data_IF_101326736746
#
_entry.id   IF_101326736746
#
_cell.length_a   1.000
_cell.length_b   1.000
_cell.length_c   1.000
_cell.angle_alpha   90.00
_cell.angle_beta   90.00
_cell.angle_gamma   90.00
#
_symmetry.space_group_name_H-M   'P 1'
#
loop_
_entity.id
_entity.type
_entity.pdbx_description
1 polymer ?
#
# COMPACT_ATOMS: atom_id res chain seq x y z
N UNK A 1 22.40 24.85 -31.12
CA UNK A 1 22.53 23.33 -30.13
C UNK A 1 21.28 24.01 -28.79
N UNK A 2 20.90 24.88 -28.67
CA UNK A 2 19.76 25.26 -28.02
C UNK A 2 18.31 24.89 -27.51
N UNK A 3 18.12 24.77 -28.84
CA UNK A 3 16.27 24.71 -28.69
C UNK A 3 15.86 23.04 -28.48
N UNK A 4 16.81 22.10 -28.63
CA UNK A 4 17.21 20.69 -28.15
C UNK A 4 17.22 20.80 -26.62
N UNK A 5 18.21 21.60 -26.51
CA UNK A 5 18.21 21.52 -24.65
C UNK A 5 17.21 21.73 -23.73
N UNK A 6 16.41 22.94 -24.40
CA UNK A 6 14.56 23.43 -23.65
C UNK A 6 13.74 22.41 -23.62
N UNK A 7 13.83 21.39 -24.44
CA UNK A 7 12.70 19.97 -24.02
C UNK A 7 12.54 19.14 -23.42
N UNK A 8 14.36 18.91 -22.95
CA UNK A 8 14.67 17.67 -22.47
C UNK A 8 14.63 18.22 -21.23
N UNK A 9 14.73 19.29 -20.58
CA UNK A 9 14.98 19.60 -19.08
C UNK A 9 13.20 19.30 -18.74
N UNK A 10 12.41 19.53 -19.15
CA UNK A 10 10.56 18.92 -18.75
C UNK A 10 10.38 17.79 -18.58
N UNK A 11 11.24 16.91 -19.90
CA UNK A 11 10.90 15.96 -19.26
C UNK A 11 11.67 15.15 -18.51
N UNK A 12 12.93 15.50 -17.99
CA UNK A 12 13.50 14.98 -17.05
C UNK A 12 13.20 14.94 -15.95
N UNK A 13 12.74 16.52 -15.95
CA UNK A 13 11.82 16.85 -14.42
C UNK A 13 11.05 16.18 -14.14
N UNK A 14 9.82 15.32 -15.19
CA UNK A 14 8.71 14.71 -15.06
C UNK A 14 8.92 13.38 -14.83
N UNK A 15 10.23 12.48 -14.88
CA UNK A 15 11.17 11.54 -15.03
C UNK A 15 11.39 11.63 -13.68
N UNK A 16 12.12 12.65 -12.84
CA UNK A 16 12.70 12.83 -11.88
C UNK A 16 11.52 12.66 -10.45
N UNK A 17 10.48 13.83 -11.15
CA UNK A 17 8.92 13.59 -10.13
C UNK A 17 8.81 12.28 -10.09
N UNK A 18 8.14 11.29 -11.35
CA UNK A 18 7.69 10.46 -11.23
C UNK A 18 8.79 9.09 -10.42
N UNK A 19 10.00 9.61 -10.30
CA UNK A 19 10.76 8.47 -9.66
C UNK A 19 10.86 8.91 -8.27
N UNK A 20 10.99 9.82 -7.66
CA UNK A 20 10.54 10.50 -6.51
C UNK A 20 8.82 9.74 -5.74
N UNK A 21 7.86 9.81 -6.49
CA UNK A 21 6.36 9.41 -6.12
C UNK A 21 6.42 8.05 -6.36
N UNK A 22 6.73 7.77 -7.09
CA UNK A 22 6.98 6.43 -6.90
C UNK A 22 7.67 5.51 -5.90
N UNK A 23 9.05 6.10 -5.53
CA UNK A 23 9.60 5.60 -4.18
C UNK A 23 8.69 6.16 -2.72
N UNK A 24 8.21 7.03 -2.83
CA UNK A 24 7.38 7.50 -1.59
C UNK A 24 5.84 6.38 -1.87
N UNK A 25 5.62 6.18 -2.69
CA UNK A 25 4.71 5.46 -3.36
C UNK A 25 4.53 3.81 -2.65
N UNK A 26 5.62 3.06 -3.07
CA UNK A 26 6.16 2.45 -2.72
C UNK A 26 6.58 2.13 -0.56
N UNK A 27 7.38 3.14 -0.49
CA UNK A 27 7.55 3.34 1.04
C UNK A 27 6.29 3.12 1.71
N UNK A 28 5.37 3.77 1.30
CA UNK A 28 3.78 4.06 1.74
C UNK A 28 3.06 2.56 1.99
N UNK A 29 3.17 2.16 0.75
CA UNK A 29 2.42 0.67 1.20
C UNK A 29 3.01 -0.82 1.69
N UNK A 30 4.87 -0.71 1.74
CA UNK A 30 5.69 -1.30 2.94
C UNK A 30 4.98 -0.73 4.22
N UNK A 31 4.75 0.33 4.60
CA UNK A 31 4.63 1.07 5.88
C UNK A 31 3.12 0.46 6.73
N UNK A 32 2.27 0.47 5.18
CA UNK A 32 0.73 -0.09 5.55
C UNK A 32 1.01 -1.46 5.71
N UNK A 33 1.89 -2.39 4.66
CA UNK A 33 1.92 -3.68 5.19
C UNK A 33 2.34 -4.06 6.85
N UNK A 34 3.17 -3.15 7.16
CA UNK A 34 3.44 -3.47 8.55
C UNK A 34 2.63 -3.31 9.29
N UNK A 35 1.58 -2.11 8.75
CA UNK A 35 0.24 -1.99 9.91
C UNK A 35 -0.72 -3.17 9.90
N UNK A 36 -0.30 -4.14 9.11
CA UNK A 36 -1.53 -5.26 8.79
C UNK A 36 -0.56 -6.62 9.16
N UNK A 37 0.41 -6.79 9.86
CA UNK A 37 1.52 -7.52 10.22
C UNK A 37 0.25 -9.34 10.40
N UNK A 38 -1.20 -8.60 10.79
CA UNK A 38 -2.19 -10.37 10.57
C UNK A 38 -2.69 -9.50 9.33
N UNK A 39 -3.04 -11.07 8.36
CA UNK A 39 -4.12 -10.13 6.96
C UNK A 39 -5.65 -10.16 7.38
N UNK A 40 -6.07 -10.79 8.82
CA UNK A 40 -7.86 -10.43 8.77
C UNK A 40 -7.82 -10.43 10.42
N UNK A 41 -8.36 -8.62 10.58
CA UNK A 41 -9.06 -8.76 12.09
C UNK A 41 -10.30 -8.87 11.87
N UNK A 42 -10.93 -9.60 13.36
CA UNK A 42 -12.36 -9.61 13.46
C UNK A 42 -12.54 -8.80 14.65
N UNK A 43 -13.81 -7.93 14.48
CA UNK A 43 -14.16 -6.80 15.30
C UNK A 43 -16.07 -7.23 15.69
N UNK A 44 -15.61 -6.79 17.08
CA UNK A 44 -16.93 -6.92 18.41
C UNK A 44 -17.51 -5.93 18.55
N UNK A 45 -18.74 -5.50 18.52
CA UNK A 45 -18.94 -4.48 19.21
C UNK A 45 -19.40 -4.59 20.40
N UNK A 46 -20.11 -6.12 21.07
CA UNK A 46 -20.00 -6.61 21.63
C UNK A 46 -18.58 -7.25 22.59
N UNK A 47 -18.20 -6.50 23.74
CA UNK A 47 -17.00 -7.47 24.27
C UNK A 47 -17.02 -8.70 24.45
N UNK A 48 -16.11 -9.58 23.95
CA UNK A 48 -16.04 -11.51 24.32
C UNK A 48 -16.29 -11.79 25.53
N UNK A 49 -16.53 -12.62 26.23
CA UNK A 49 -16.30 -12.72 27.44
C UNK A 49 -15.32 -14.00 27.62
N UNK A 50 -15.01 -14.33 28.66
CA UNK A 50 -13.52 -15.13 29.19
C UNK A 50 -13.22 -16.54 27.97
N UNK A 51 -14.90 -16.96 29.00
CA UNK A 51 -15.08 -18.46 28.33
C UNK A 51 -14.67 -18.23 26.48
N UNK A 52 -15.36 -17.24 26.56
CA UNK A 52 -15.34 -17.50 24.38
C UNK A 52 -13.73 -17.28 23.87
N UNK A 53 -13.17 -16.52 24.52
CA UNK A 53 -11.73 -16.44 24.82
C UNK A 53 -11.23 -17.80 24.57
N UNK A 54 -11.05 -18.31 26.10
CA UNK A 54 -10.61 -19.57 26.50
C UNK A 54 -11.15 -20.69 25.58
N UNK A 55 -12.54 -20.88 25.00
CA UNK A 55 -12.95 -21.60 24.01
C UNK A 55 -11.73 -21.58 22.61
N UNK A 56 -11.70 -20.36 22.24
CA UNK A 56 -11.13 -20.16 20.80
C UNK A 56 -9.63 -20.63 20.72
N UNK A 57 -9.13 -20.68 21.91
CA UNK A 57 -7.65 -20.84 22.42
C UNK A 57 -7.61 -22.32 22.66
N UNK A 58 -8.18 -23.37 23.10
CA UNK A 58 -8.33 -24.65 23.56
C UNK A 58 -8.64 -25.34 21.40
N UNK A 59 -9.54 -24.59 20.93
CA UNK A 59 -9.85 -25.14 19.59
C UNK A 59 -8.72 -24.59 18.09
N UNK A 60 -7.99 -23.35 18.90
CA UNK A 60 -6.25 -23.21 18.32
C UNK A 60 -5.51 -24.02 18.34
N UNK A 61 -5.26 -24.77 19.86
CA UNK A 61 -4.31 -25.54 19.91
C UNK A 61 -4.58 -26.95 19.79
N UNK A 62 -6.01 -27.62 19.66
CA UNK A 62 -6.77 -28.57 19.57
C UNK A 62 -6.31 -29.22 18.09
N UNK A 63 -6.95 -28.38 17.35
CA UNK A 63 -6.60 -28.66 15.62
C UNK A 63 -5.59 -28.55 15.04
N UNK A 64 -4.97 -29.65 15.03
CA UNK A 64 -3.86 -29.88 14.00
C UNK A 64 -4.15 -29.72 12.54
N UNK A 65 -4.09 -28.52 12.24
CA UNK A 65 -4.53 -27.94 10.80
C UNK A 65 -2.80 -27.80 9.67
N UNK A 66 -3.18 -28.09 8.62
CA UNK A 66 -2.18 -27.67 7.58
C UNK A 66 -1.53 -26.02 8.42
N UNK A 67 -2.50 -25.40 8.63
CA UNK A 67 -2.03 -23.88 8.77
C UNK A 67 -2.09 -23.84 10.22
N UNK A 68 -0.97 -23.51 11.48
CA UNK A 68 -1.51 -22.98 12.46
C UNK A 68 -2.38 -21.63 12.07
N UNK A 69 -3.75 -21.46 12.98
CA UNK A 69 -3.54 -20.04 13.01
C UNK A 69 -3.74 -19.80 14.26
N UNK A 70 -2.90 -18.54 14.47
CA UNK A 70 -2.43 -17.81 15.73
C UNK A 70 -3.22 -16.65 16.08
N UNK A 71 -4.62 -16.42 16.94
CA UNK A 71 -5.18 -15.65 17.30
C UNK A 71 -4.59 -14.96 18.11
N UNK A 72 -4.88 -13.54 18.24
CA UNK A 72 -4.47 -12.41 19.13
C UNK A 72 -5.54 -11.69 19.27
N UNK A 73 -5.85 -11.13 20.37
CA UNK A 73 -7.29 -10.81 20.99
C UNK A 73 -6.80 -9.45 21.71
N UNK A 74 -7.24 -8.09 21.29
CA UNK A 74 -7.03 -7.05 21.91
C UNK A 74 -8.84 -6.40 21.97
N UNK A 75 -7.84 -5.29 22.90
CA UNK A 75 -8.88 -3.84 23.35
C UNK A 75 -8.45 -2.92 23.14
N UNK A 76 -8.85 -1.67 22.67
CA UNK A 76 -8.45 -0.42 23.10
C UNK A 76 -9.03 0.24 24.00
N UNK A 77 -8.31 1.13 25.07
CA UNK A 77 -9.11 2.17 25.82
C UNK A 77 -8.12 3.13 25.92
N UNK A 78 -8.42 4.24 27.24
CA UNK A 78 -7.56 5.51 27.23
C UNK A 78 -8.21 5.16 29.31
N UNK A 79 -7.06 5.38 29.88
CA UNK A 79 -6.74 5.17 31.28
C UNK A 79 -5.72 6.20 32.11
N UNK A 80 -5.70 6.44 33.19
CA UNK A 80 -4.66 7.41 33.90
C UNK A 80 -4.03 6.48 33.95
N UNK A 81 -2.28 6.65 34.05
CA UNK A 81 -1.36 6.29 34.57
C UNK A 81 -0.27 7.09 35.51
N UNK A 82 -0.12 5.94 36.74
CA UNK A 82 0.37 6.71 38.05
C UNK A 82 2.28 5.90 37.47
N UNK A 83 2.46 7.13 37.13
CA UNK A 83 4.66 6.85 37.21
C UNK A 83 4.89 7.27 38.44
N UNK A 84 6.24 7.05 39.02
CA UNK A 84 6.76 7.48 40.17
C UNK A 84 6.53 8.95 40.70
N UNK A 85 6.91 10.01 39.39
CA UNK A 85 7.05 11.70 39.82
C UNK A 85 5.67 11.91 39.00
N UNK A 86 4.73 12.10 38.11
CA UNK A 86 3.64 12.24 37.42
C UNK A 86 2.58 10.98 37.16
N UNK A 87 1.17 11.51 36.88
CA UNK A 87 0.33 11.04 36.32
C UNK A 87 0.08 11.60 34.78
N UNK A 88 -0.04 10.40 33.60
CA UNK A 88 -0.27 11.02 32.21
C UNK A 88 -1.77 10.04 31.63
N UNK A 89 -2.46 10.68 31.17
CA UNK A 89 -3.46 10.22 30.01
C UNK A 89 -3.15 9.60 29.15
N UNK A 90 -2.90 8.33 29.04
CA UNK A 90 -2.77 7.63 27.70
C UNK A 90 -3.67 6.65 26.87
N UNK A 91 -3.55 6.73 25.62
CA UNK A 91 -4.51 5.39 25.10
C UNK A 91 -3.74 3.91 25.40
N UNK A 92 -4.28 3.01 25.75
CA UNK A 92 -3.97 1.45 26.49
C UNK A 92 -4.66 0.96 25.37
N UNK A 93 -3.57 -0.24 24.74
CA UNK A 93 -3.90 -1.42 24.37
C UNK A 93 -3.62 -2.74 25.26
N UNK A 94 -4.79 -3.04 25.65
CA UNK A 94 -4.93 -4.44 26.25
C UNK A 94 -4.48 -5.62 25.03
N UNK A 95 -3.56 -6.67 25.28
CA UNK A 95 -3.87 -7.61 24.19
C UNK A 95 -3.13 -9.27 24.92
N UNK A 96 -3.95 -10.15 24.35
CA UNK A 96 -3.29 -11.29 24.56
C UNK A 96 -3.14 -12.18 23.51
N UNK A 97 -1.65 -12.61 22.99
CA UNK A 97 -1.19 -13.30 22.07
C UNK A 97 0.24 -12.30 21.40
N UNK A 98 0.00 -12.31 20.15
CA UNK A 98 1.46 -11.56 19.37
C UNK A 98 1.49 -9.81 19.79
N UNK A 99 2.01 -9.21 20.44
CA UNK A 99 1.93 -7.92 20.17
C UNK A 99 2.34 -7.34 18.64
N UNK A 100 3.47 -7.51 18.03
CA UNK A 100 3.31 -7.29 16.92
C UNK A 100 2.52 -7.54 15.77
N UNK A 101 0.94 -8.22 15.68
CA UNK A 101 0.04 -8.59 15.24
C UNK A 101 -0.93 -7.26 15.51
N UNK A 102 -0.97 -6.87 17.26
CA UNK A 102 -1.67 -5.56 17.14
C UNK A 102 -1.30 -4.09 16.95
N UNK A 103 0.27 -4.47 17.29
CA UNK A 103 0.89 -3.01 16.80
C UNK A 103 2.19 -2.86 16.86
N UNK A 104 2.65 -3.10 15.47
CA UNK A 104 3.90 -3.27 15.02
C UNK A 104 4.66 -2.70 15.33
N UNK A 105 5.11 -2.06 16.35
CA UNK A 105 6.35 -0.73 16.69
C UNK A 105 7.65 -0.68 16.60
N UNK A 106 8.29 0.15 16.53
CA UNK A 106 9.66 -0.09 16.17
C UNK A 106 10.05 0.08 17.39
N UNK A 107 10.52 -0.95 18.29
CA UNK A 107 11.40 -0.97 19.35
C UNK A 107 12.73 0.24 19.61
N UNK A 108 12.94 0.67 20.43
CA UNK A 108 13.89 1.73 20.64
C UNK A 108 14.72 1.17 21.78
N UNK A 109 14.51 0.52 22.93
CA UNK A 109 15.33 -0.45 23.87
C UNK A 109 13.63 -1.43 24.37
N UNK A 110 15.14 -2.98 25.50
CA UNK A 110 13.75 -3.82 25.22
C UNK A 110 12.57 -4.40 23.93
N UNK A 111 11.61 -5.03 24.34
CA UNK A 111 10.91 -5.49 23.41
C UNK A 111 9.54 -5.56 23.86
N UNK A 112 8.69 -5.89 23.23
CA UNK A 112 7.44 -6.10 24.14
C UNK A 112 6.77 -7.10 25.17
N UNK A 113 6.23 -6.60 25.82
CA UNK A 113 6.03 -8.67 26.45
C UNK A 113 5.34 -9.54 26.45
N UNK A 114 6.03 -10.59 26.25
CA UNK A 114 5.49 -11.54 25.87
C UNK A 114 3.59 -12.17 26.46
N UNK A 115 3.06 -13.15 26.18
CA UNK A 115 1.74 -13.46 26.06
C UNK A 115 1.30 -13.76 27.24
N UNK A 116 2.54 -14.58 28.06
CA UNK A 116 2.34 -14.87 29.63
C UNK A 116 2.79 -13.71 30.94
N UNK A 117 3.39 -12.42 30.04
CA UNK A 117 3.88 -11.95 30.75
C UNK A 117 3.14 -10.53 31.35
N UNK A 118 1.85 -11.17 31.98
CA UNK A 118 0.71 -9.73 32.68
C UNK A 118 1.45 -8.73 33.55
N UNK A 119 2.43 -8.89 33.82
CA UNK A 119 2.94 -8.02 34.72
C UNK A 119 3.93 -6.95 33.78
N UNK A 120 4.19 -7.00 32.70
CA UNK A 120 4.99 -6.64 31.31
C UNK A 120 3.63 -5.16 31.04
N UNK A 121 4.58 -4.19 30.56
CA UNK A 121 4.10 -3.61 29.39
C UNK A 121 4.91 -2.78 28.74
N UNK A 122 4.74 -2.29 27.66
CA UNK A 122 5.70 -1.23 26.74
C UNK A 122 5.03 -0.17 26.39
N UNK A 123 5.74 1.08 26.61
CA UNK A 123 5.94 2.42 26.92
C UNK A 123 5.89 3.18 25.42
N UNK A 124 4.99 3.63 25.09
CA UNK A 124 5.73 5.14 23.53
C UNK A 124 7.00 5.71 24.11
N UNK A 125 7.95 6.56 23.22
CA UNK A 125 8.50 6.98 23.73
C UNK A 125 8.00 8.65 24.29
N UNK A 126 6.90 8.98 23.83
CA UNK A 126 6.04 10.31 23.98
C UNK A 126 5.96 9.63 25.80
N UNK A 127 5.02 8.68 26.08
CA UNK A 127 4.95 8.12 27.23
C UNK A 127 6.03 8.37 28.70
N UNK A 128 6.72 7.79 28.37
CA UNK A 128 8.53 7.82 28.63
C UNK A 128 8.82 8.71 29.17
N UNK A 129 8.65 9.93 28.01
CA UNK A 129 9.10 11.46 28.57
C UNK A 129 8.41 11.56 29.36
N UNK A 130 7.00 11.70 29.40
CA UNK A 130 6.06 12.26 30.44
C UNK A 130 6.27 11.62 32.15
N UNK A 131 6.33 10.31 31.72
CA UNK A 131 6.47 9.84 33.35
C UNK A 131 7.34 10.19 33.63
N UNK A 132 8.72 9.82 33.17
CA UNK A 132 10.13 9.53 33.25
C UNK A 132 11.25 10.73 32.88
N UNK A 133 10.51 11.62 32.15
CA UNK A 133 11.72 12.72 31.33
C UNK A 133 12.69 11.85 30.47
N UNK A 134 12.55 10.83 30.05
CA UNK A 134 13.85 10.07 30.15
C UNK A 134 13.31 8.99 28.98
N UNK A 135 13.89 8.27 27.79
CA UNK A 135 13.75 7.11 27.12
C UNK A 135 14.13 5.68 28.18
N UNK A 136 14.90 5.96 28.63
CA UNK A 136 15.31 5.23 29.47
C UNK A 136 14.42 4.91 30.59
N UNK A 137 13.52 4.34 30.43
CA UNK A 137 11.98 3.47 31.04
C UNK A 137 11.93 1.65 31.20
N UNK A 138 13.26 1.67 31.01
CA UNK A 138 12.89 -0.39 30.69
C UNK A 138 13.26 -0.76 32.25
N UNK A 139 12.39 -1.17 32.74
CA UNK A 139 12.79 -1.70 33.73
C UNK A 139 11.76 -0.97 35.12
N UNK A 140 11.75 0.07 35.03
CA UNK A 140 10.31 1.33 35.28
C UNK A 140 9.18 0.08 35.92
N UNK A 141 8.85 0.67 36.57
CA UNK A 141 6.98 0.01 37.34
C UNK A 141 6.41 1.17 36.96
N UNK A 142 5.38 1.26 36.69
CA UNK A 142 4.05 2.25 36.72
C UNK A 142 2.55 1.04 37.08
N UNK A 143 1.69 2.30 37.44
CA UNK A 143 0.52 1.70 38.24
C UNK A 143 -0.71 1.90 36.88
N UNK A 144 -1.29 1.24 36.37
CA UNK A 144 -2.32 0.63 35.42
C UNK A 144 -3.79 -0.10 36.08
N UNK A 145 -4.89 0.99 36.20
CA UNK A 145 -5.84 0.07 36.54
C UNK A 145 -6.04 -0.54 37.65
N UNK A 146 -5.03 -0.15 38.63
CA UNK A 146 -4.53 -0.77 40.54
C UNK A 146 -3.20 -1.80 40.01
N UNK A 147 -3.30 -2.14 39.04
CA UNK A 147 -2.26 -3.02 38.98
C UNK A 147 -0.85 -2.49 38.45
N UNK A 148 0.47 -2.44 39.31
CA UNK A 148 1.34 -2.41 39.05
C UNK A 148 2.13 -3.47 37.84
N UNK A 149 2.69 -2.44 37.04
CA UNK A 149 3.34 -3.27 35.39
C UNK A 149 4.74 -2.65 35.70
N UNK A 150 5.50 -3.84 35.10
CA UNK A 150 7.19 -3.35 34.64
C UNK A 150 7.22 -3.12 33.10
N UNK A 151 8.21 -1.92 33.10
CA UNK A 151 8.31 -1.56 31.61
C UNK A 151 9.24 -2.93 31.14
N UNK A 152 8.63 -3.34 30.27
CA UNK A 152 9.46 -4.21 29.15
C UNK A 152 10.43 -3.72 27.70
N UNK A 153 9.78 -2.69 26.92
CA UNK A 153 10.37 -1.89 26.68
C UNK A 153 9.37 -0.45 25.63
N UNK A 154 10.16 0.28 25.66
CA UNK A 154 10.45 1.62 24.98
C UNK A 154 9.61 1.40 23.40
N UNK A 155 9.08 2.02 22.62
CA UNK A 155 8.71 2.37 21.18
C UNK A 155 8.45 3.34 20.40
N UNK A 156 8.90 3.56 19.03
CA UNK A 156 8.76 4.99 18.59
C UNK A 156 7.35 5.44 18.58
N UNK A 157 6.76 5.91 19.39
CA UNK A 157 5.13 6.62 18.63
C UNK A 157 5.45 7.70 19.74
N UNK A 158 4.85 8.91 18.77
CA UNK A 158 4.52 10.33 18.93
C UNK A 158 3.58 10.51 20.25
N UNK A 159 2.65 9.79 20.35
CA UNK A 159 1.15 9.50 20.60
C UNK A 159 1.71 9.00 22.49
N UNK A 160 0.97 9.37 23.61
CA UNK A 160 1.38 8.65 24.50
C UNK A 160 0.43 7.55 24.74
N UNK A 161 1.01 6.03 24.63
CA UNK A 161 0.32 5.02 24.21
C UNK A 161 1.35 3.78 24.87
N UNK A 162 0.39 2.87 26.01
CA UNK A 162 1.06 2.02 26.22
C UNK A 162 0.43 0.29 26.24
N UNK A 163 1.20 -0.22 25.71
CA UNK A 163 0.98 -1.71 25.21
C UNK A 163 0.55 -2.44 26.68
N UNK A 164 -0.18 -3.17 27.12
CA UNK A 164 -0.18 -4.33 28.22
C UNK A 164 -0.58 -5.57 27.98
N UNK A 165 0.61 -6.18 28.15
CA UNK A 165 -0.34 -8.44 27.92
C UNK A 165 -1.73 -8.31 29.26
N UNK A 166 -1.95 -9.05 28.42
CA UNK A 166 -3.95 -9.34 29.68
C UNK A 166 -4.02 -10.46 29.71
N UNK A 167 -4.59 -11.01 30.48
CA UNK A 167 -5.12 -12.40 30.33
C UNK A 167 -6.40 -12.52 29.78
N UNK A 168 -6.78 -14.19 29.36
CA UNK A 168 -7.72 -14.57 28.94
C UNK A 168 -8.91 -14.22 29.67
N UNK A 169 -8.76 -14.75 30.66
CA UNK A 169 -9.75 -14.46 31.99
C UNK A 169 -10.46 -13.48 32.11
N UNK A 170 -9.43 -12.18 31.77
CA UNK A 170 -9.95 -11.37 31.55
C UNK A 170 -11.02 -10.10 31.25
N UNK A 171 -10.95 -11.31 30.01
CA UNK A 171 -12.78 -10.66 28.89
C UNK A 171 -12.19 -9.80 28.03
N UNK A 172 -13.30 -9.04 27.73
CA UNK A 172 -13.90 -7.76 27.51
C UNK A 172 -12.90 -7.33 26.32
N UNK A 173 -12.34 -8.51 25.40
CA UNK A 173 -11.57 -8.41 24.23
C UNK A 173 -12.77 -7.56 23.27
N UNK A 174 -12.45 -6.93 22.54
CA UNK A 174 -13.21 -6.25 20.98
C UNK A 174 -12.86 -6.81 20.14
N UNK A 175 -11.39 -6.74 19.46
CA UNK A 175 -11.11 -7.28 17.84
C UNK A 175 -9.94 -8.85 18.29
N UNK A 176 -9.89 -9.79 17.57
CA UNK A 176 -8.94 -10.69 17.51
C UNK A 176 -8.44 -10.39 15.91
N UNK A 177 -7.19 -10.73 16.00
CA UNK A 177 -6.02 -10.53 14.58
C UNK A 177 -5.76 -11.84 14.58
N UNK A 178 -6.02 -12.54 13.46
CA UNK A 178 -5.37 -13.91 12.62
C UNK A 178 -4.66 -13.51 11.81
N UNK A 179 -3.68 -14.67 12.33
CA UNK A 179 -1.97 -14.54 11.09
C UNK A 179 -2.69 -15.92 10.65
N UNK A 180 -2.48 -16.11 9.61
CA UNK A 180 -2.32 -17.19 8.56
C UNK A 180 -1.75 -16.95 7.34
N UNK A 181 -1.24 -17.49 6.74
CA UNK A 181 -0.65 -17.27 5.51
C UNK A 181 -1.99 -17.88 4.26
N UNK A 182 -2.36 -16.72 3.42
CA UNK A 182 -3.71 -17.18 2.45
C UNK A 182 -4.48 -17.09 3.34
N UNK A 183 -5.12 -17.05 4.44
CA UNK A 183 -6.45 -16.77 5.15
C UNK A 183 -7.29 -16.33 4.22
N UNK A 184 -8.46 -16.55 4.00
CA UNK A 184 -9.52 -15.79 3.18
C UNK A 184 -10.56 -15.70 4.21
N UNK A 185 -11.60 -14.46 4.03
CA UNK A 185 -12.52 -14.42 4.91
C UNK A 185 -13.54 -15.26 5.30
N UNK A 186 -13.41 -16.54 4.60
CA UNK A 186 -14.98 -17.48 4.83
C UNK A 186 -14.07 -18.05 5.76
N UNK A 187 -12.55 -18.41 5.76
CA UNK A 187 -12.06 -19.06 6.91
C UNK A 187 -11.94 -17.96 8.50
N UNK A 188 -11.85 -17.19 7.94
CA UNK A 188 -12.06 -16.56 9.52
C UNK A 188 -13.30 -16.79 10.16
N UNK A 189 -13.99 -16.73 9.18
CA UNK A 189 -15.72 -16.72 9.74
C UNK A 189 -16.30 -17.79 10.41
N UNK A 190 -15.46 -18.77 9.50
CA UNK A 190 -15.81 -20.34 9.97
C UNK A 190 -14.70 -20.57 11.69
N UNK A 191 -13.84 -20.03 11.15
CA UNK A 191 -12.79 -19.96 12.43
C UNK A 191 -13.75 -19.44 13.91
N UNK A 192 -14.53 -18.57 13.37
CA UNK A 192 -15.13 -17.46 14.57
C UNK A 192 -16.47 -18.09 14.71
N UNK A 193 -17.20 -18.71 14.72
CA UNK A 193 -18.00 -19.63 14.15
C UNK A 193 -18.28 -21.10 14.73
N UNK A 194 -16.90 -21.45 14.57
CA UNK A 194 -16.28 -23.15 14.82
C UNK A 194 -15.89 -23.13 16.59
N UNK A 195 -15.49 -21.67 16.95
CA UNK A 195 -14.78 -21.46 18.30
C UNK A 195 -15.80 -20.49 19.29
N UNK A 196 -17.07 -20.49 18.67
CA UNK A 196 -17.98 -19.77 20.05
C UNK A 196 -17.81 -18.14 19.75
N UNK A 197 -17.20 -17.91 18.83
CA UNK A 197 -16.97 -16.23 19.17
C UNK A 197 -18.05 -15.39 18.26
N UNK A 198 -18.42 -15.76 17.72
CA UNK A 198 -19.94 -15.51 17.12
C UNK A 198 -19.59 -14.88 15.83
N UNK A 199 -20.74 -14.36 14.81
CA UNK A 199 -20.18 -13.67 13.83
C UNK A 199 -19.70 -12.50 14.05
N UNK A 200 -18.46 -11.94 13.65
CA UNK A 200 -17.93 -10.48 14.25
C UNK A 200 -18.76 -9.16 13.19
N UNK A 201 -19.17 -8.41 13.80
CA UNK A 201 -19.94 -7.50 13.32
C UNK A 201 -19.19 -6.36 11.85
N UNK A 202 -17.63 -6.45 12.18
CA UNK A 202 -16.60 -6.15 10.95
C UNK A 202 -15.90 -6.85 11.12
N UNK A 203 -14.81 -7.29 9.39
CA UNK A 203 -13.97 -7.52 9.66
C UNK A 203 -12.54 -6.65 8.85
N UNK A 204 -12.14 -6.34 8.77
CA UNK A 204 -10.92 -5.70 8.02
C UNK A 204 -10.05 -6.36 7.41
N UNK A 205 -9.90 -6.73 5.92
CA UNK A 205 -8.92 -7.58 5.17
C UNK A 205 -7.67 -6.75 4.97
N UNK A 206 -6.71 -6.64 5.72
CA UNK A 206 -5.60 -5.46 6.20
C UNK A 206 -4.51 -6.44 4.58
N UNK A 207 -4.92 -7.33 4.08
CA UNK A 207 -4.07 -8.00 3.10
C UNK A 207 -4.81 -6.95 1.65
N UNK A 208 -6.28 -6.67 1.79
CA UNK A 208 -6.58 -6.39 0.62
C UNK A 208 -6.21 -4.84 0.93
N UNK A 209 -6.48 -4.25 1.60
CA UNK A 209 -5.77 -2.79 2.09
C UNK A 209 -4.34 -2.69 0.99
N UNK A 210 -3.49 -3.99 2.05
CA UNK A 210 -1.87 -3.71 1.21
C UNK A 210 -1.90 -3.90 -0.13
N UNK A 211 -2.76 -4.88 -0.79
CA UNK A 211 -2.40 -5.08 -2.33
C UNK A 211 -3.30 -3.90 -2.72
N UNK A 212 -4.34 -3.24 -2.79
CA UNK A 212 -4.66 -1.58 -3.46
C UNK A 212 -3.87 -0.55 -3.09
N UNK A 213 -2.87 -0.15 -1.90
CA UNK A 213 -1.89 0.14 -2.11
C UNK A 213 -0.90 -0.15 -2.74
N UNK A 214 -0.53 -1.52 -3.11
CA UNK A 214 0.97 -1.57 -4.14
C UNK A 214 0.03 -1.76 -5.54
N UNK A 215 -0.93 -1.98 -5.63
CA UNK A 215 -1.45 -1.58 -7.02
C UNK A 215 -1.73 -0.13 -7.25
N UNK A 216 -2.20 0.63 -6.53
CA UNK A 216 -1.82 1.77 -7.08
C UNK A 216 -0.54 3.14 -7.76
N UNK A 217 0.57 2.01 -6.71
CA UNK A 217 1.95 2.57 -6.84
C UNK A 217 2.41 1.89 -8.49
N UNK A 218 2.07 0.06 -8.77
CA UNK A 218 2.50 -0.31 -9.23
C UNK A 218 1.97 0.24 -11.15
N UNK A 219 0.74 0.32 -10.98
CA UNK A 219 -0.07 0.54 -12.23
C UNK A 219 0.38 1.64 -13.30
N UNK A 220 0.61 3.05 -12.57
CA UNK A 220 1.48 3.74 -13.35
C UNK A 220 2.70 3.35 -14.24
N UNK A 221 3.63 2.96 -13.25
CA UNK A 221 4.99 2.12 -14.45
C UNK A 221 4.58 1.32 -14.92
N UNK A 222 3.76 0.32 -14.97
CA UNK A 222 3.21 -0.59 -15.82
C UNK A 222 2.81 0.09 -17.05
N UNK A 223 1.70 1.31 -17.10
CA UNK A 223 1.48 2.03 -18.21
C UNK A 223 2.52 2.65 -18.49
N UNK A 224 3.77 3.15 -18.02
CA UNK A 224 4.45 3.72 -19.01
C UNK A 224 5.62 2.14 -19.45
N UNK A 225 6.04 1.55 -18.77
CA UNK A 225 6.56 0.49 -19.31
C UNK A 225 6.16 -0.63 -20.71
N UNK A 226 4.73 0.23 -20.58
CA UNK A 226 3.77 -0.73 -21.93
C UNK A 226 3.90 0.37 -22.87
N UNK A 227 3.68 1.36 -22.21
CA UNK A 227 4.30 2.76 -23.69
C UNK A 227 5.46 2.30 -24.22
N UNK A 228 6.57 2.76 -23.35
CA UNK A 228 7.59 2.03 -23.90
C UNK A 228 7.90 0.77 -24.74
N UNK A 229 7.36 -0.02 -24.55
CA UNK A 229 7.28 -1.72 -24.94
C UNK A 229 6.94 -0.99 -26.53
N UNK A 230 5.68 -0.80 -26.57
CA UNK A 230 5.07 -0.39 -28.02
C UNK A 230 5.94 0.52 -28.69
N UNK A 231 6.59 2.12 -28.23
CA UNK A 231 7.47 2.44 -28.95
C UNK A 231 8.69 1.77 -29.59
N UNK A 232 9.22 0.92 -29.09
CA UNK A 232 10.08 0.11 -28.82
C UNK A 232 9.85 -0.95 -29.80
N UNK A 233 8.35 -1.61 -30.04
CA UNK A 233 8.05 -2.13 -31.13
C UNK A 233 8.50 -1.52 -31.97
N UNK A 234 7.62 -0.24 -32.24
CA UNK A 234 7.45 0.88 -33.25
C UNK A 234 9.02 0.71 -34.40
N UNK A 235 9.62 1.23 -33.15
CA UNK A 235 11.33 1.39 -33.59
C UNK A 235 12.03 0.36 -34.16
N UNK A 236 11.73 -0.54 -33.83
CA UNK A 236 12.20 -2.28 -33.88
C UNK A 236 12.28 -2.49 -35.66
N UNK A 237 11.20 -2.03 -36.20
CA UNK A 237 10.71 -1.82 -37.48
C UNK A 237 11.65 -1.47 -38.47
N UNK A 238 12.31 -0.59 -37.98
CA UNK A 238 13.97 -0.31 -38.71
C UNK A 238 14.62 -0.93 -38.83
N UNK A 239 15.03 -1.70 -38.08
CA UNK A 239 15.78 -2.79 -37.83
C UNK A 239 16.23 -3.65 -38.94
N UNK A 240 17.40 -4.45 -38.98
CA UNK A 240 17.94 -5.53 -40.16
C UNK A 240 16.76 -6.35 -39.53
N UNK A 241 16.37 -7.39 -40.51
CA UNK A 241 15.25 -8.86 -40.22
C UNK A 241 15.89 -9.67 -39.14
N UNK A 242 17.62 -10.25 -39.21
CA UNK A 242 17.93 -10.19 -37.79
C UNK A 242 17.78 -10.31 -36.47
N UNK A 243 18.62 -9.01 -36.29
CA UNK A 243 18.02 -8.13 -35.40
C UNK A 243 17.27 -8.09 -34.77
N UNK A 244 15.90 -7.46 -35.48
CA UNK A 244 14.55 -7.75 -35.20
C UNK A 244 13.91 -8.98 -34.86
N UNK A 245 14.24 -10.17 -34.98
CA UNK A 245 13.83 -11.42 -34.62
C UNK A 245 14.55 -11.83 -33.62
N UNK A 246 16.11 -11.61 -33.30
CA UNK A 246 16.72 -12.32 -32.18
C UNK A 246 16.03 -11.02 -31.01
N UNK A 247 15.96 -9.98 -31.00
CA UNK A 247 15.54 -8.99 -30.19
C UNK A 247 13.76 -9.52 -29.68
N UNK A 248 12.84 -9.72 -30.25
CA UNK A 248 11.81 -10.47 -29.59
C UNK A 248 11.50 -11.86 -30.07
N UNK A 249 12.21 -12.33 -29.67
CA UNK A 249 13.08 -13.66 -29.55
C UNK A 249 13.07 -13.55 -27.65
N UNK A 250 14.24 -12.86 -27.48
CA UNK A 250 14.39 -12.63 -25.93
C UNK A 250 13.24 -11.20 -25.28
N UNK A 251 12.80 -10.65 -25.84
CA UNK A 251 11.65 -10.48 -25.12
C UNK A 251 10.38 -11.12 -24.79
N UNK A 252 9.92 -12.02 -25.40
CA UNK A 252 9.34 -13.34 -25.32
C UNK A 252 9.39 -13.91 -24.21
N UNK A 253 11.01 -14.61 -24.39
CA UNK A 253 11.39 -15.18 -23.28
C UNK A 253 11.03 -14.31 -22.03
N UNK A 254 11.73 -13.04 -22.26
CA UNK A 254 11.85 -12.54 -20.56
C UNK A 254 10.44 -12.19 -20.44
N UNK A 255 9.18 -12.39 -21.16
CA UNK A 255 7.65 -11.74 -21.21
C UNK A 255 7.67 -13.05 -20.09
N UNK A 256 7.61 -14.56 -20.77
CA UNK A 256 7.49 -15.80 -20.24
C UNK A 256 7.75 -15.77 -18.90
N UNK A 257 9.19 -15.43 -18.54
CA UNK A 257 9.53 -15.76 -17.60
C UNK A 257 9.64 -14.63 -16.52
N UNK A 258 8.95 -13.55 -16.89
CA UNK A 258 8.26 -11.99 -16.17
C UNK A 258 6.74 -12.63 -15.47
N UNK A 259 6.25 -13.25 -16.41
CA UNK A 259 4.56 -13.25 -16.13
C UNK A 259 4.02 -14.20 -15.06
N UNK A 260 5.06 -14.86 -14.86
CA UNK A 260 4.36 -15.84 -13.15
C UNK A 260 4.81 -14.82 -11.76
N UNK A 261 5.61 -13.74 -12.20
CA UNK A 261 6.06 -12.95 -11.34
C UNK A 261 5.09 -12.08 -11.15
N UNK A 262 4.72 -11.47 -12.11
CA UNK A 262 3.28 -10.03 -12.46
C UNK A 262 1.90 -10.49 -12.13
N UNK A 263 1.80 -11.91 -12.58
CA UNK A 263 0.45 -12.52 -11.73
C UNK A 263 0.45 -12.68 -10.40
N UNK A 264 1.70 -13.19 -9.47
CA UNK A 264 1.85 -13.05 -8.29
C UNK A 264 1.75 -12.24 -7.94
N UNK A 265 1.79 -10.96 -7.94
CA UNK A 265 1.54 -9.71 -7.62
C UNK A 265 -0.07 -9.15 -7.55
N UNK A 266 -0.85 -9.65 -8.37
CA UNK A 266 -1.90 -9.49 -8.59
C UNK A 266 -2.94 -10.23 -7.58
N UNK A 267 -3.32 -9.75 -6.24
CA UNK A 267 -4.05 -10.62 -5.45
C UNK A 267 -5.12 -11.20 -6.51
N UNK A 268 -5.67 -12.31 -5.90
CA UNK A 268 -6.46 -13.68 -6.48
C UNK A 268 -7.92 -13.25 -6.47
N UNK A 269 -8.13 -12.40 -5.03
CA UNK A 269 -9.69 -11.96 -5.51
C UNK A 269 -9.96 -10.68 -6.25
N UNK A 270 -9.10 -9.77 -7.20
CA UNK A 270 -9.27 -9.01 -8.13
C UNK A 270 -9.46 -9.86 -9.68
N UNK A 271 -9.22 -11.15 -9.78
CA UNK A 271 -9.37 -11.91 -10.85
C UNK A 271 -10.64 -12.77 -10.88
N UNK A 272 -11.31 -12.38 -11.94
CA UNK A 272 -12.55 -13.09 -12.48
C UNK A 272 -12.09 -14.60 -12.53
N UNK A 273 -12.97 -15.65 -11.77
CA UNK A 273 -13.01 -17.07 -12.18
C UNK A 273 -13.52 -17.29 -13.14
N UNK A 274 -14.18 -16.71 -13.79
CA UNK A 274 -14.43 -16.51 -15.24
C UNK A 274 -14.38 -15.68 -16.46
N UNK A 275 -13.92 -15.40 -17.13
CA UNK A 275 -13.58 -14.52 -17.77
C UNK A 275 -14.87 -13.74 -18.75
N UNK A 276 -15.98 -14.79 -19.01
CA UNK A 276 -17.06 -14.01 -19.52
C UNK A 276 -18.03 -13.59 -18.34
N UNK A 277 -17.22 -13.09 -17.12
CA UNK A 277 -18.10 -12.29 -16.19
C UNK A 277 -18.10 -11.34 -16.40
N UNK A 278 -18.60 -10.60 -16.96
CA UNK A 278 -18.76 -8.82 -17.27
C UNK A 278 -19.29 -7.97 -15.98
N UNK A 279 -20.07 -8.63 -15.38
CA UNK A 279 -20.84 -8.23 -13.81
C UNK A 279 -19.62 -7.97 -12.98
N UNK A 280 -18.36 -8.79 -13.02
CA UNK A 280 -17.64 -9.19 -12.12
C UNK A 280 -16.84 -7.52 -11.51
N UNK A 281 -16.45 -6.69 -12.31
CA UNK A 281 -15.47 -5.76 -12.07
C UNK A 281 -16.52 -4.76 -11.51
N UNK A 282 -17.80 -4.84 -11.99
CA UNK A 282 -19.16 -3.80 -11.28
C UNK A 282 -19.24 -4.28 -9.94
N UNK A 283 -19.47 -5.43 -9.76
CA UNK A 283 -19.96 -5.80 -8.67
C UNK A 283 -19.02 -6.20 -7.44
N UNK A 284 -17.26 -5.99 -8.05
CA UNK A 284 -15.92 -5.53 -7.08
C UNK A 284 -16.23 -4.46 -6.53
N UNK A 285 -16.56 -3.52 -7.54
CA UNK A 285 -16.66 -2.00 -7.61
C UNK A 285 -17.17 -1.60 -6.53
N UNK A 286 -19.04 -2.32 -6.25
CA UNK A 286 -19.53 -1.96 -5.26
C UNK A 286 -19.83 -2.81 -3.78
N UNK A 287 -18.87 -3.64 -4.12
CA UNK A 287 -18.49 -4.15 -2.77
C UNK A 287 -17.23 -3.42 -1.89
N UNK A 288 -16.38 -3.21 -2.56
CA UNK A 288 -15.08 -2.51 -2.49
C UNK A 288 -15.71 -0.97 -1.60
N UNK A 289 -16.54 -0.46 -2.20
CA UNK A 289 -17.20 0.74 -2.11
C UNK A 289 -17.84 0.61 -0.65
N UNK A 290 -18.17 -0.57 -0.88
CA UNK A 290 -19.21 -0.55 0.16
C UNK A 290 -18.55 -1.02 1.71
N UNK A 291 -17.93 -2.17 1.55
CA UNK A 291 -16.55 -1.87 2.50
C UNK A 291 -15.98 -1.05 3.24
N UNK A 292 -15.44 0.14 2.50
CA UNK A 292 -14.64 1.40 2.22
C UNK A 292 -15.90 2.21 3.83
N UNK A 293 -16.93 2.14 2.81
CA UNK A 293 -17.44 3.36 3.41
C UNK A 293 -18.54 2.45 4.89
N UNK A 294 -18.65 1.04 5.50
CA UNK A 294 -18.61 0.90 6.54
C UNK A 294 -17.11 0.41 7.36
N UNK A 295 -16.02 0.23 6.97
CA UNK A 295 -15.04 0.81 7.55
C UNK A 295 -14.25 1.77 8.04
N UNK A 296 -14.82 2.95 7.18
CA UNK A 296 -14.64 4.58 7.70
C UNK A 296 -15.43 5.26 8.66
N UNK A 297 -16.50 4.47 8.92
CA UNK A 297 -17.87 4.44 10.20
C UNK A 297 -17.42 3.99 11.26
N UNK A 298 -16.68 2.94 11.20
CA UNK A 298 -16.29 2.18 11.96
C UNK A 298 -15.44 3.38 12.98
N UNK A 299 -15.76 3.42 14.51
CA UNK A 299 -14.91 3.72 15.73
C UNK A 299 -13.42 3.61 15.24
N UNK A 300 -12.50 4.66 15.62
CA UNK A 300 -11.48 4.43 14.63
C UNK A 300 -10.16 4.33 15.76
N UNK A 301 -9.59 2.83 15.46
CA UNK A 301 -8.69 2.48 16.68
C UNK A 301 -7.13 3.31 16.26
N UNK A 302 -6.29 3.06 17.04
CA UNK A 302 -4.97 3.75 16.90
C UNK A 302 -4.11 3.56 15.13
N UNK A 303 -4.12 1.97 15.27
CA UNK A 303 -3.81 1.50 13.99
C UNK A 303 -4.45 1.79 12.58
N UNK A 304 -5.99 2.13 12.77
CA UNK A 304 -6.78 2.49 11.97
C UNK A 304 -6.89 3.90 10.90
N UNK A 305 -6.37 5.10 12.45
CA UNK A 305 -5.95 6.10 12.12
C UNK A 305 -5.04 6.50 11.50
N UNK A 306 -4.00 5.69 11.67
CA UNK A 306 -2.53 5.90 10.56
C UNK A 306 -2.74 4.95 9.56
N UNK A 307 -4.01 4.12 9.47
CA UNK A 307 -4.11 3.29 7.89
C UNK A 307 -4.96 4.19 6.96
N UNK A 308 -6.05 4.98 7.74
CA UNK A 308 -6.66 5.83 7.11
C UNK A 308 -6.20 6.52 6.27
N UNK A 309 -4.69 7.67 7.39
CA UNK A 309 -3.83 8.66 6.83
C UNK A 309 -3.01 8.21 5.59
N UNK A 310 -2.22 6.89 5.51
CA UNK A 310 -1.76 6.60 4.88
C UNK A 310 -2.01 6.06 3.37
N UNK A 311 -3.29 5.73 3.22
CA UNK A 311 -4.26 5.58 1.91
C UNK A 311 -4.52 6.64 2.04
N UNK A 312 -5.11 7.59 2.28
CA UNK A 312 -5.07 9.07 1.82
C UNK A 312 -4.25 9.69 0.93
N UNK A 313 -2.50 9.39 1.63
CA UNK A 313 -1.80 9.54 0.79
C UNK A 313 -1.18 8.61 -0.07
N UNK A 314 -1.85 8.00 -0.03
CA UNK A 314 -1.16 6.45 -1.19
C UNK A 314 -2.23 6.77 -2.40
N UNK A 315 -3.60 7.17 -2.32
CA UNK A 315 -4.36 8.01 -3.11
C UNK A 315 -4.15 9.02 -3.79
N UNK A 316 -3.06 9.99 -3.23
CA UNK A 316 -2.90 11.42 -3.53
C UNK A 316 -1.62 10.84 -4.40
N UNK A 317 -0.67 10.06 -4.13
CA UNK A 317 0.49 9.70 -4.71
C UNK A 317 0.12 9.03 -5.83
N UNK A 318 -0.33 8.19 -5.58
CA UNK A 318 -1.54 7.25 -7.14
C UNK A 318 -1.86 8.37 -8.15
N UNK A 319 -2.43 9.57 -7.44
CA UNK A 319 -3.20 10.50 -8.73
C UNK A 319 -1.72 11.12 -9.16
N UNK A 320 -0.97 11.63 -8.32
CA UNK A 320 0.03 12.23 -8.95
C UNK A 320 1.12 11.81 -9.76
N UNK A 321 1.20 10.42 -9.49
CA UNK A 321 2.03 9.53 -10.63
C UNK A 321 0.86 9.33 -11.91
N UNK A 322 -0.48 9.08 -12.43
CA UNK A 322 -0.81 8.86 -13.35
C UNK A 322 -0.69 10.43 -13.74
N UNK A 323 -0.55 11.57 -13.10
CA UNK A 323 -0.74 12.96 -14.15
C UNK A 323 0.98 13.03 -14.73
N UNK A 324 2.32 12.58 -13.80
CA UNK A 324 3.07 12.44 -14.54
C UNK A 324 3.14 11.51 -15.18
N UNK A 325 2.82 10.14 -15.21
CA UNK A 325 2.63 9.54 -16.57
C UNK A 325 1.96 9.84 -17.90
N UNK A 326 0.91 10.87 -17.74
CA UNK A 326 0.07 11.08 -18.44
C UNK A 326 1.25 12.26 -19.10
N UNK A 327 1.72 13.38 -18.61
CA UNK A 327 2.72 14.22 -19.42
C UNK A 327 3.82 13.87 -19.41
N UNK A 328 4.53 12.59 -19.82
CA UNK A 328 5.76 12.05 -20.12
C UNK A 328 4.85 11.18 -21.54
N UNK A 329 3.74 10.80 -21.84
CA UNK A 329 3.30 9.65 -22.52
C UNK A 329 2.68 11.07 -23.33
N UNK A 330 2.39 12.21 -22.95
CA UNK A 330 2.26 13.46 -24.06
C UNK A 330 3.03 14.07 -24.64
N UNK A 331 4.21 14.23 -24.23
CA UNK A 331 5.25 14.64 -23.98
C UNK A 331 6.47 13.89 -25.30
N UNK A 332 6.06 12.53 -24.99
CA UNK A 332 6.72 11.13 -26.10
C UNK A 332 5.35 11.57 -27.37
N UNK A 333 4.63 11.99 -27.55
CA UNK A 333 3.43 12.24 -29.05
C UNK A 333 3.96 13.24 -29.37
N UNK A 334 4.45 14.25 -29.22
CA UNK A 334 4.52 14.97 -29.84
C UNK A 334 5.66 15.23 -30.86
N UNK A 335 5.56 14.93 -32.10
CA UNK A 335 6.62 14.89 -33.15
C UNK A 335 8.04 15.95 -33.16
N UNK A 336 9.06 15.79 -33.48
CA UNK A 336 10.10 16.71 -33.46
C UNK A 336 9.72 17.45 -34.38
N UNK A 337 9.60 19.05 -33.96
CA UNK A 337 9.18 20.04 -34.38
C UNK A 337 10.62 19.84 -35.63
N UNK A 338 10.40 19.33 -37.26
CA UNK A 338 11.55 20.45 -37.57
C UNK A 338 11.36 21.53 -37.84
N UNK A 339 12.83 22.01 -37.71
CA UNK A 339 13.46 23.34 -37.15
C UNK A 339 12.95 24.11 -38.02
N UNK A 340 11.91 24.85 -37.62
CA UNK A 340 12.09 26.20 -38.30
C UNK A 340 13.14 26.53 -39.55
N UNK A 341 13.52 25.98 -40.57
CA UNK A 341 14.83 26.27 -41.12
C UNK A 341 14.16 27.49 -41.66
N UNK A 342 15.25 28.53 -41.16
CA UNK A 342 15.65 29.48 -41.70
C UNK A 342 14.81 29.67 -43.15
N UNK A 343 13.74 30.12 -43.37
CA UNK A 343 13.21 30.72 -45.11
C UNK A 343 13.84 31.86 -45.32
N UNK A 344 14.93 30.95 -46.34
CA UNK A 344 15.70 31.47 -47.45
C UNK A 344 14.80 32.84 -47.36
N UNK A 345 15.14 33.81 -46.63
CA UNK A 345 14.81 35.58 -47.54
C UNK A 345 15.91 35.80 -48.15
N UNK A 346 16.13 35.19 -49.29
CA UNK A 346 16.75 36.31 -50.27
C UNK A 346 16.89 34.97 -51.91
N UNK A 347 16.30 35.58 -52.56
CA UNK A 347 16.28 35.79 -54.15
C UNK A 347 15.12 36.64 -54.73
N UNK A 348 15.42 38.05 -54.32
CA UNK A 348 14.90 38.88 -55.36
C UNK A 348 16.36 39.52 -55.82
N UNK A 349 16.72 39.05 -56.40
CA UNK A 349 16.79 39.55 -58.23
C UNK A 349 17.27 38.45 -58.97
N UNK A 350 16.60 38.12 -59.93
CA UNK A 350 16.56 37.97 -60.94
C UNK A 350 16.09 39.13 -62.31
N UNK A 351 16.92 39.43 -63.01
CA UNK A 351 16.65 40.43 -63.83
C UNK A 351 16.15 39.90 -64.84
N UNK A 352 14.99 40.76 -65.40
CA UNK A 352 13.67 40.36 -66.71
C UNK A 352 14.85 40.04 -67.95
N UNK A 353 14.73 39.26 -68.83
CA UNK A 353 14.72 38.94 -70.21
C UNK A 353 13.97 38.73 -70.86
N UNK A 354 13.37 39.90 -71.39
CA UNK A 354 12.98 39.53 -73.06
C UNK A 354 12.31 38.37 -73.71
N UNK A 355 11.04 39.19 -74.56
CA UNK A 355 9.73 38.28 -74.96
C UNK A 355 11.06 38.88 -76.51
N UNK A 356 11.19 37.58 -76.93
CA UNK A 356 10.24 38.10 -78.96
C UNK A 356 9.16 37.27 -79.17
N UNK A 357 8.35 37.24 -79.27
CA UNK A 357 7.59 37.39 -80.30
C UNK A 357 7.67 36.63 -81.61
N UNK A 358 6.07 35.78 -82.04
CA UNK A 358 5.33 36.12 -83.16
C UNK A 358 5.99 34.84 -84.35
N UNK A 359 4.98 33.50 -84.40
CA UNK A 359 4.70 33.38 -85.65
C UNK A 359 3.41 32.21 -85.89
N UNK A 360 2.32 32.49 -86.07
CA UNK A 360 1.67 31.36 -86.42
C UNK A 360 1.72 32.00 -88.01
N UNK A 361 1.46 30.58 -88.48
CA UNK A 361 0.31 29.91 -89.00
C UNK A 361 -0.21 28.73 -89.65
N UNK A 362 -1.15 27.92 -89.56
CA UNK A 362 -2.07 27.27 -89.88
C UNK A 362 -1.55 27.26 -91.44
N UNK A 363 -2.33 26.02 -92.25
CA UNK A 363 -3.32 24.55 -91.82
C UNK A 363 -2.80 23.53 -92.82
N UNK A 364 -3.44 22.27 -92.49
CA UNK A 364 -3.89 21.97 -94.18
C UNK A 364 -3.60 19.97 -93.49
N UNK A 365 -4.49 19.52 -93.97
CA UNK A 365 -5.06 17.76 -93.91
C UNK A 365 -4.78 17.62 -92.76
#
# INVERSE_FOLDING_TARGET
MSARAGRRLPVLLWMLAFAVLELLAFRGAARLGRLYAAPLSLRYARPLTAGQVEAALDDAAGVQREQTMSPTFWRQGTTALKGPAQAADAGVLWYWGEAAQVFPGEYLAGTAPGPWDEAGCAVSGALAWQLWGSLDAVGQRLEVEGAVRTVRGVFRERRALLLAASSPAAGAFTAVELAAAGLTAEEARAFAQNCGLGAPDFMVYGEGLVSLAALAAWLPAAVLALAALVRLALWSRSWPPLARQGFWLLALVGAALALPVLLGLVPGWLLPGRWSDFGFWTGLAQRLAAQGEEWFSLPPTLREVQAKGLLLAQAALGAGLALCAQRLLWAAKQPPQAGTGTRCVRCAACPAAANPEAAAPAPGA
#
